data_IF_306113762391
#
_entry.id   IF_306113762391
#
_cell.length_a   1.000
_cell.length_b   1.000
_cell.length_c   1.000
_cell.angle_alpha   90.00
_cell.angle_beta   90.00
_cell.angle_gamma   90.00
#
_symmetry.space_group_name_H-M   'P 1'
#
loop_
_entity.id
_entity.type
_entity.pdbx_description
1 polymer ?
#
# COMPACT_ATOMS: atom_id res chain seq x y z
N UNK A 1 -23.43 5.09 6.71
CA UNK A 1 -22.41 5.41 6.54
C UNK A 1 -22.58 3.44 5.96
N UNK A 2 -21.53 3.70 4.67
CA UNK A 2 -20.80 2.13 3.81
C UNK A 2 -19.60 1.90 4.45
N UNK A 3 -19.87 1.24 6.12
CA UNK A 3 -18.58 0.14 5.88
C UNK A 3 -17.82 -0.47 5.25
N UNK A 4 -16.90 -1.11 4.46
CA UNK A 4 -16.72 -1.69 3.52
C UNK A 4 -15.44 -3.20 4.78
N UNK A 5 -15.78 -4.19 4.48
CA UNK A 5 -14.65 -5.18 5.09
C UNK A 5 -13.70 -4.83 4.43
N UNK A 6 -12.38 -4.70 4.39
CA UNK A 6 -10.86 -4.42 4.26
C UNK A 6 -10.57 -5.82 4.14
N UNK A 7 -10.63 -6.74 4.96
CA UNK A 7 -10.03 -7.92 4.80
C UNK A 7 -10.40 -8.29 4.06
N UNK A 8 -11.40 -8.34 4.16
CA UNK A 8 -12.35 -9.36 3.15
C UNK A 8 -12.36 -8.83 1.78
N UNK A 9 -12.36 -7.95 1.18
CA UNK A 9 -11.56 -7.23 -0.07
C UNK A 9 -10.48 -7.15 -0.36
N UNK A 10 -9.25 -7.33 0.60
CA UNK A 10 -8.10 -7.50 0.34
C UNK A 10 -7.78 -9.36 -0.08
N UNK A 11 -8.54 -10.19 0.68
CA UNK A 11 -9.13 -11.33 0.34
C UNK A 11 -9.10 -11.44 -1.49
N UNK A 12 -9.78 -10.90 -2.24
CA UNK A 12 -10.06 -10.69 -3.28
C UNK A 12 -8.72 -10.24 -4.58
N UNK A 13 -8.74 -11.40 -5.28
CA UNK A 13 -7.63 -11.93 -6.37
C UNK A 13 -7.60 -10.28 -7.08
N UNK A 14 -8.42 -10.00 -7.05
CA UNK A 14 -8.35 -8.68 -8.21
C UNK A 14 -8.52 -7.39 -7.70
N UNK A 15 -7.97 -7.26 -6.74
CA UNK A 15 -7.00 -6.02 -5.81
C UNK A 15 -5.46 -6.19 -6.56
N UNK A 16 -4.71 -5.61 -6.96
CA UNK A 16 -3.72 -5.70 -7.58
C UNK A 16 -2.57 -4.66 -6.44
N UNK A 17 -3.48 -3.49 -6.14
CA UNK A 17 -2.69 -2.57 -5.06
C UNK A 17 -3.43 -2.23 -3.81
N UNK A 18 -3.15 -1.97 -2.62
CA UNK A 18 -4.10 -1.46 -1.83
C UNK A 18 -2.79 0.14 -1.16
N UNK A 19 -4.15 0.97 -1.47
CA UNK A 19 -3.51 2.44 -0.83
C UNK A 19 -3.52 3.05 0.52
N UNK A 20 -2.75 2.91 1.44
CA UNK A 20 -3.11 3.12 2.75
C UNK A 20 -2.26 4.29 3.38
N UNK A 21 -2.98 4.83 4.12
CA UNK A 21 -2.34 6.22 5.17
C UNK A 21 -1.37 5.34 6.28
N UNK A 22 -0.86 3.79 6.20
CA UNK A 22 -0.17 3.24 6.72
C UNK A 22 -0.45 2.97 8.28
N UNK A 23 -1.55 2.90 8.63
CA UNK A 23 -1.73 2.29 9.90
C UNK A 23 -1.47 1.14 10.16
N UNK A 24 -1.30 0.86 10.95
CA UNK A 24 -0.67 -0.41 11.55
C UNK A 24 -1.36 -2.05 10.83
N UNK A 25 -2.54 -1.83 11.44
CA UNK A 25 -3.32 -2.88 10.81
C UNK A 25 -3.65 -3.15 9.69
N UNK A 26 -4.23 -1.91 8.88
CA UNK A 26 -3.89 -2.01 7.46
C UNK A 26 -2.92 -2.47 6.57
N UNK A 27 -1.77 -1.91 6.87
CA UNK A 27 -0.42 -2.62 7.02
C UNK A 27 -0.53 -4.46 6.58
N UNK A 28 -0.61 -4.33 7.79
CA UNK A 28 -0.55 -6.41 8.11
C UNK A 28 -2.36 -6.87 6.97
N UNK A 29 -3.03 -6.49 7.02
CA UNK A 29 -3.74 -7.15 6.58
C UNK A 29 -3.54 -7.59 4.86
N UNK A 30 -3.01 -6.07 4.03
CA UNK A 30 -2.10 -6.14 3.30
C UNK A 30 -1.30 -6.98 2.71
N UNK A 31 -0.37 -7.50 3.90
CA UNK A 31 1.13 -8.14 3.56
C UNK A 31 0.87 -9.77 3.62
N UNK A 32 -0.89 -10.01 4.47
CA UNK A 32 -1.55 -11.45 5.11
C UNK A 32 -1.93 -11.47 3.58
N UNK A 33 -2.19 -11.10 2.84
CA UNK A 33 -3.24 -11.21 1.44
C UNK A 33 -1.85 -11.24 0.68
N UNK A 34 -0.82 -10.60 0.58
CA UNK A 34 0.08 -10.56 -0.25
C UNK A 34 -0.22 -9.60 -1.38
N UNK A 35 -0.96 -8.24 -0.49
CA UNK A 35 -1.36 -7.20 -2.04
C UNK A 35 -0.39 -6.66 -1.76
N UNK A 36 0.24 -5.65 -2.88
CA UNK A 36 1.31 -4.65 -2.86
C UNK A 36 0.82 -3.39 -2.20
N UNK A 37 1.25 -2.67 -1.48
CA UNK A 37 0.96 -1.29 -0.71
C UNK A 37 1.40 -0.06 -1.73
N UNK A 38 0.66 1.19 -1.32
CA UNK A 38 1.12 2.20 -1.71
C UNK A 38 0.79 2.92 -0.50
N UNK A 39 2.33 3.38 0.25
CA UNK A 39 2.00 3.94 1.11
C UNK A 39 2.12 6.02 1.29
N UNK A 40 0.69 6.07 1.94
CA UNK A 40 0.38 7.96 1.60
C UNK A 40 0.40 8.19 3.31
N UNK A 41 1.67 8.01 3.87
CA UNK A 41 1.51 8.57 5.35
C UNK A 41 1.01 9.90 5.87
N UNK A 42 0.11 10.05 6.51
CA UNK A 42 -0.29 11.58 7.53
C UNK A 42 0.29 12.00 8.45
N UNK A 43 0.15 10.88 9.22
CA UNK A 43 0.15 11.33 10.48
C UNK A 43 1.37 10.49 11.64
N UNK A 44 2.14 11.13 12.38
CA UNK A 44 2.65 10.24 13.65
C UNK A 44 3.59 8.97 12.91
N UNK A 45 3.02 7.71 13.57
CA UNK A 45 3.34 5.95 13.66
C UNK A 45 3.29 6.22 12.07
N UNK A 46 2.35 5.98 11.11
CA UNK A 46 2.12 5.98 9.96
C UNK A 46 3.35 6.46 8.99
N UNK A 47 4.57 7.59 9.08
CA UNK A 47 5.75 7.52 8.45
C UNK A 47 6.69 6.68 8.84
N UNK A 48 6.81 6.26 10.19
CA UNK A 48 7.83 4.99 10.18
C UNK A 48 7.39 3.41 9.82
N UNK A 49 6.32 3.25 9.67
CA UNK A 49 5.21 2.15 9.67
C UNK A 49 5.17 2.20 7.65
N UNK A 50 5.48 2.82 7.37
CA UNK A 50 5.36 3.60 5.95
C UNK A 50 6.90 2.79 5.32
N UNK A 51 7.78 3.41 5.99
CA UNK A 51 9.18 3.58 5.75
C UNK A 51 9.53 1.89 5.81
N UNK A 52 8.80 1.05 6.98
CA UNK A 52 9.24 -0.21 7.23
C UNK A 52 8.80 -1.09 6.05
N UNK A 53 7.41 -0.34 5.67
CA UNK A 53 6.92 -1.21 4.51
C UNK A 53 7.67 -1.18 3.29
N UNK A 54 8.39 -0.30 3.09
CA UNK A 54 8.77 0.15 1.57
C UNK A 54 10.50 -0.52 2.09
N UNK A 55 11.38 -0.65 2.98
CA UNK A 55 12.33 -1.09 3.46
C UNK A 55 12.37 -2.30 3.01
N UNK A 56 11.13 -3.32 3.51
CA UNK A 56 10.92 -4.53 3.65
C UNK A 56 10.31 -4.87 2.03
N UNK A 57 10.37 -3.75 1.07
CA UNK A 57 10.10 -4.53 -0.36
C UNK A 57 8.86 -4.64 -0.45
N UNK A 58 7.77 -4.44 0.47
CA UNK A 58 6.59 -4.99 0.67
C UNK A 58 5.86 -3.25 -0.52
N UNK A 59 6.44 -2.83 -1.04
CA UNK A 59 5.46 -1.42 -2.02
C UNK A 59 6.39 -0.28 -1.46
N UNK A 60 5.56 0.78 -2.02
CA UNK A 60 6.36 2.51 -2.30
C UNK A 60 5.74 3.33 -1.07
N UNK A 61 6.32 4.50 -0.95
CA UNK A 61 6.01 5.61 -0.03
C UNK A 61 5.87 6.67 -1.11
N UNK A 62 4.89 7.33 -1.03
CA UNK A 62 4.69 8.47 -1.70
C UNK A 62 4.50 9.64 -0.74
N UNK A 63 4.87 11.06 -0.57
CA UNK A 63 4.21 12.09 0.29
C UNK A 63 3.21 12.93 -0.62
N UNK A 64 1.94 12.37 -0.12
CA UNK A 64 0.53 13.14 -0.14
C UNK A 64 0.59 14.28 -0.79
N UNK A 65 1.59 15.19 0.28
CA UNK A 65 1.29 17.00 0.14
C UNK A 65 1.99 17.35 -0.99
N UNK A 66 3.42 16.40 -1.69
CA UNK A 66 4.02 17.08 -2.25
C UNK A 66 3.64 15.67 -4.07
N UNK A 67 3.02 15.45 -4.16
CA UNK A 67 2.87 14.33 -5.50
C UNK A 67 1.71 15.15 -6.09
N UNK A 68 1.98 15.18 -7.21
CA UNK A 68 1.08 15.45 -7.88
C UNK A 68 0.08 13.88 -8.30
N UNK A 69 -1.36 14.33 -9.21
CA UNK A 69 -2.27 13.05 -9.36
C UNK A 69 -1.57 12.61 -10.59
N UNK A 70 -0.66 13.14 -11.24
CA UNK A 70 -0.27 12.15 -12.97
C UNK A 70 1.16 11.09 -11.90
N UNK A 71 1.95 11.44 -10.96
CA UNK A 71 2.58 10.63 -10.52
C UNK A 71 2.02 9.82 -9.65
N UNK A 72 1.10 10.02 -8.81
CA UNK A 72 0.44 9.44 -8.21
C UNK A 72 0.11 8.04 -8.60
N UNK A 73 -0.93 8.41 -10.34
CA UNK A 73 -0.97 7.75 -10.76
C UNK A 73 -0.24 5.78 -11.58
N UNK A 74 0.77 6.73 -11.47
CA UNK A 74 1.66 6.51 -12.17
C UNK A 74 2.48 5.36 -11.23
N UNK A 75 2.86 5.93 -9.98
CA UNK A 75 3.81 5.11 -8.91
C UNK A 75 2.20 3.93 -8.39
N UNK A 76 1.28 4.27 -8.54
CA UNK A 76 0.11 3.17 -8.69
C UNK A 76 0.03 2.13 -9.86
N UNK A 77 0.28 2.25 -10.90
CA UNK A 77 0.81 1.35 -11.85
C UNK A 77 1.76 0.20 -11.79
N UNK A 78 2.83 1.14 -11.49
CA UNK A 78 4.19 0.96 -11.42
C UNK A 78 4.13 -0.40 -10.07
N UNK A 79 3.39 0.23 -8.97
CA UNK A 79 3.53 -0.88 -8.18
C UNK A 79 2.66 -1.50 -8.29
N UNK A 80 1.72 -1.71 -9.12
CA UNK A 80 0.78 -3.03 -9.25
C UNK A 80 0.93 -4.01 -10.36
N UNK A 81 2.25 -3.32 -11.01
CA UNK A 81 3.49 -3.88 -12.16
C UNK A 81 4.53 -4.48 -11.33
N UNK A 82 4.89 -4.07 -10.66
CA UNK A 82 6.52 -4.33 -10.04
C UNK A 82 6.36 -5.68 -9.40
N UNK A 83 6.84 -7.01 -10.41
CA UNK A 83 7.14 -8.19 -9.99
C UNK A 83 7.99 -8.56 -8.63
N UNK A 84 8.78 -7.91 -8.92
CA UNK A 84 10.34 -7.69 -7.44
C UNK A 84 8.68 -7.43 -6.21
N UNK A 85 8.09 -6.33 -6.24
CA UNK A 85 7.08 -5.79 -5.42
C UNK A 85 6.35 -7.27 -4.82
N UNK A 86 5.52 -7.72 -5.96
CA UNK A 86 4.94 -8.89 -5.92
C UNK A 86 5.54 -9.98 -5.28
N UNK A 87 6.57 -10.75 -5.72
CA UNK A 87 7.18 -11.56 -5.35
C UNK A 87 7.85 -11.56 -3.76
N UNK A 88 7.91 -10.12 -3.11
CA UNK A 88 8.51 -9.95 -1.72
C UNK A 88 7.65 -10.22 -1.01
N UNK A 89 6.15 -9.43 -1.25
CA UNK A 89 5.55 -9.84 -0.39
C UNK A 89 4.03 -11.41 -0.30
N UNK A 90 4.32 -12.07 -1.62
CA UNK A 90 3.38 -13.04 -1.45
C UNK A 90 4.39 -14.31 -0.78
#
# INVERSE_FOLDING_TARGET
STWLPVNDLLGNKNVKVFLSHSGLHSLYEAVYHGVPLLCLPIFNDQHPNAERMESKGYGRRLDLLKASAEELSQVIEDVASDSKIKSTIS
#
